data_IF_443748925077
#
_entry.id   IF_443748925077
#
_cell.length_a   1.000
_cell.length_b   1.000
_cell.length_c   1.000
_cell.angle_alpha   90.00
_cell.angle_beta   90.00
_cell.angle_gamma   90.00
#
_symmetry.space_group_name_H-M   'P 1'
#
loop_
_entity.id
_entity.type
_entity.pdbx_description
1 polymer ?
#
# COMPACT_ATOMS: atom_id res chain seq x y z
N UNK A 1 1.07 2.27 7.72
CA UNK A 1 0.12 3.10 7.87
C UNK A 1 -1.18 2.51 7.18
N UNK A 2 -2.14 3.39 8.61
CA UNK A 2 -3.88 3.01 8.37
C UNK A 2 -4.44 3.05 7.53
N UNK A 3 -5.83 2.83 7.06
CA UNK A 3 -6.44 2.72 6.03
C UNK A 3 -6.82 4.77 6.11
N UNK A 4 -5.75 4.85 5.36
CA UNK A 4 -5.76 6.58 5.02
C UNK A 4 -7.41 7.25 5.06
N UNK A 5 -7.42 8.05 5.98
CA UNK A 5 -8.76 8.74 6.74
C UNK A 5 -8.91 9.40 5.25
N UNK A 6 -8.49 9.44 4.60
CA UNK A 6 -9.51 9.85 3.02
C UNK A 6 -9.79 8.87 2.49
N UNK A 7 -9.92 7.62 2.64
CA UNK A 7 -10.50 6.20 2.20
C UNK A 7 -10.93 5.64 2.90
N UNK A 8 -10.86 5.99 4.46
CA UNK A 8 -11.82 5.36 5.51
C UNK A 8 -13.48 5.71 5.76
N UNK A 9 -13.99 4.95 5.72
CA UNK A 9 -15.51 5.08 5.33
C UNK A 9 -16.39 6.40 6.20
N UNK A 10 -15.41 6.27 7.98
CA UNK A 10 -16.53 6.72 8.81
C UNK A 10 -14.93 8.08 8.96
N UNK A 11 -13.86 8.15 8.61
CA UNK A 11 -13.04 9.50 8.60
C UNK A 11 -12.81 10.01 7.26
N UNK A 12 -13.39 9.84 6.35
CA UNK A 12 -12.71 10.58 4.93
C UNK A 12 -13.47 11.77 5.00
N UNK A 13 -12.90 12.75 4.77
CA UNK A 13 -13.45 14.60 4.53
C UNK A 13 -13.52 14.87 2.85
N UNK A 14 -12.91 14.06 1.77
CA UNK A 14 -12.97 13.76 0.79
C UNK A 14 -14.01 13.48 0.13
N UNK A 15 -15.17 14.42 -0.30
CA UNK A 15 -16.11 14.42 -1.12
C UNK A 15 -16.28 15.08 -2.25
N UNK A 16 -16.82 14.05 -3.44
CA UNK A 16 -17.00 15.39 -4.51
C UNK A 16 -18.42 14.67 -4.85
N UNK A 17 -18.97 16.03 -6.09
CA UNK A 17 -20.05 15.69 -6.77
C UNK A 17 -20.04 14.84 -7.74
N UNK A 18 -21.08 14.24 -8.23
CA UNK A 18 -21.01 13.14 -9.44
C UNK A 18 -22.48 13.84 -10.16
N UNK A 19 -22.31 13.72 -11.67
CA UNK A 19 -23.22 14.16 -12.47
C UNK A 19 -23.85 12.64 -12.80
N UNK A 20 -25.00 12.28 -12.45
CA UNK A 20 -25.67 10.89 -12.57
C UNK A 20 -26.03 10.76 -14.10
N UNK A 21 -25.93 9.58 -14.87
CA UNK A 21 -26.81 8.94 -15.73
C UNK A 21 -27.85 9.26 -16.07
N UNK A 22 -28.62 9.41 -15.59
CA UNK A 22 -30.38 9.39 -15.35
C UNK A 22 -30.56 9.66 -13.85
N UNK A 23 -31.55 8.47 -12.88
CA UNK A 23 -31.83 8.88 -11.63
C UNK A 23 -30.40 8.38 -10.73
N UNK A 24 -30.60 9.28 -9.54
CA UNK A 24 -29.26 9.03 -8.67
C UNK A 24 -29.73 8.35 -7.35
N UNK A 25 -29.13 7.38 -6.64
CA UNK A 25 -29.14 6.46 -5.14
C UNK A 25 -29.94 7.58 -4.55
N UNK A 26 -31.37 7.40 -3.69
CA UNK A 26 -32.42 8.15 -3.09
C UNK A 26 -33.27 8.98 -3.92
N UNK A 27 -33.41 9.11 -5.02
CA UNK A 27 -34.28 9.73 -6.29
C UNK A 27 -35.77 9.41 -6.33
N UNK A 28 -36.01 8.17 -5.85
CA UNK A 28 -37.05 7.96 -5.15
C UNK A 28 -37.56 6.32 -3.90
N UNK A 29 -38.46 5.96 -3.65
CA UNK A 29 -38.57 4.69 -2.81
C UNK A 29 -38.06 3.49 -3.27
N UNK A 30 -38.55 3.78 -4.57
CA UNK A 30 -37.66 2.57 -5.08
C UNK A 30 -36.77 2.31 -5.63
N UNK A 31 -35.74 3.42 -5.38
CA UNK A 31 -34.41 3.72 -5.88
C UNK A 31 -33.43 4.20 -4.33
N UNK A 32 -34.34 3.47 -3.61
CA UNK A 32 -33.47 4.05 -2.02
C UNK A 32 -32.70 3.13 -1.83
N UNK A 33 -31.65 3.54 -0.69
CA UNK A 33 -30.33 2.72 -0.48
C UNK A 33 -30.53 1.37 0.01
N UNK A 34 -31.97 1.40 0.83
CA UNK A 34 -31.96 -0.05 1.23
C UNK A 34 -32.33 -1.02 -0.07
N UNK A 35 -33.57 -1.15 -0.96
CA UNK A 35 -33.70 -1.06 -2.27
C UNK A 35 -32.81 -1.42 -3.00
N UNK A 36 -31.19 -0.32 -3.30
CA UNK A 36 -30.14 -0.75 -3.48
C UNK A 36 -29.10 -1.50 -2.58
N UNK A 37 -28.70 -2.16 -1.76
CA UNK A 37 -28.23 -3.31 -0.86
C UNK A 37 -27.21 -1.91 -0.62
N UNK A 38 -27.01 -0.62 0.30
CA UNK A 38 -26.23 0.11 0.30
C UNK A 38 -26.24 0.22 2.10
N UNK A 39 -25.02 0.48 2.60
CA UNK A 39 -25.14 0.85 3.99
C UNK A 39 -25.84 2.29 4.09
N UNK A 40 -27.08 2.51 4.70
CA UNK A 40 -27.73 3.46 5.60
C UNK A 40 -27.18 4.36 6.60
N UNK A 41 -26.35 5.54 6.87
CA UNK A 41 -26.09 6.14 7.69
C UNK A 41 -27.33 7.03 8.84
N UNK A 42 -27.21 7.51 9.75
CA UNK A 42 -28.49 7.99 10.59
C UNK A 42 -28.77 8.92 10.01
N UNK A 43 -27.56 9.96 9.19
CA UNK A 43 -28.18 11.23 8.70
C UNK A 43 -28.59 11.11 7.28
N UNK A 44 -29.24 10.05 6.64
CA UNK A 44 -29.59 9.48 5.73
C UNK A 44 -28.75 9.39 4.30
N UNK A 45 -27.40 9.72 4.57
CA UNK A 45 -26.40 9.35 3.68
C UNK A 45 -26.07 7.81 3.23
N UNK A 46 -25.77 7.40 2.46
CA UNK A 46 -25.73 5.82 2.18
C UNK A 46 -23.99 5.90 1.23
N UNK A 47 -23.26 4.23 1.75
CA UNK A 47 -22.42 4.34 1.29
C UNK A 47 -23.01 2.93 0.30
N UNK A 48 -22.45 2.72 -0.54
CA UNK A 48 -22.63 1.09 -1.20
C UNK A 48 -20.85 1.07 -2.16
N UNK A 49 -21.21 0.13 -2.43
CA UNK A 49 -20.26 -0.79 -3.75
C UNK A 49 -20.53 -0.35 -4.72
N UNK A 50 -19.38 -0.39 -5.12
CA UNK A 50 -18.71 0.45 -6.60
C UNK A 50 -18.14 -0.64 -7.74
N UNK A 51 -18.17 -0.60 -8.79
CA UNK A 51 -17.17 -0.87 -9.69
C UNK A 51 -17.67 -0.05 -10.87
N UNK A 52 -15.93 0.04 -11.65
CA UNK A 52 -15.44 0.26 -12.33
C UNK A 52 -15.42 -0.27 -13.70
N UNK A 53 -16.11 -0.04 -14.61
CA UNK A 53 -16.32 -0.65 -16.44
C UNK A 53 -15.19 0.65 -17.60
N UNK A 54 -14.88 0.22 -17.85
CA UNK A 54 -14.11 1.03 -18.99
C UNK A 54 -14.44 0.71 -20.46
N UNK A 55 -14.20 1.48 -21.23
CA UNK A 55 -14.35 0.96 -22.45
C UNK A 55 -14.47 2.22 -23.68
N UNK A 56 -14.25 2.10 -24.93
CA UNK A 56 -13.58 2.74 -25.89
C UNK A 56 -14.87 4.05 -26.11
N UNK A 57 -14.82 5.07 -26.44
CA UNK A 57 -15.65 6.19 -26.73
C UNK A 57 -15.93 6.23 -28.42
N UNK A 58 -14.65 6.41 -29.04
CA UNK A 58 -14.78 6.19 -30.79
C UNK A 58 -14.20 4.47 -30.73
N UNK A 59 -15.03 3.92 -31.51
CA UNK A 59 -14.22 2.80 -32.71
C UNK A 59 -13.67 3.08 -33.67
N UNK A 60 -14.02 4.10 -34.12
CA UNK A 60 -13.34 4.67 -35.40
C UNK A 60 -13.15 5.97 -35.47
N UNK A 61 -12.64 6.77 -36.35
CA UNK A 61 -12.56 8.41 -36.38
C UNK A 61 -13.01 8.78 -37.75
N UNK A 62 -13.51 8.39 -38.06
CA UNK A 62 -14.40 8.69 -39.48
C UNK A 62 -15.44 9.22 -38.76
N UNK A 63 -15.55 10.79 -39.30
CA UNK A 63 -16.74 11.68 -38.95
C UNK A 63 -16.55 12.19 -37.26
N UNK A 64 -15.39 11.68 -36.92
CA UNK A 64 -15.08 12.98 -35.48
C UNK A 64 -14.42 13.75 -35.94
N UNK A 65 -14.42 14.91 -34.99
CA UNK A 65 -13.82 16.07 -35.49
C UNK A 65 -12.86 16.70 -33.52
N UNK A 66 -12.60 17.47 -34.03
CA UNK A 66 -12.07 17.93 -32.75
C UNK A 66 -12.96 18.43 -31.30
N UNK A 67 -14.14 19.05 -31.90
CA UNK A 67 -14.96 19.34 -31.13
C UNK A 67 -15.31 18.15 -30.23
N UNK A 68 -16.12 16.82 -31.29
CA UNK A 68 -16.25 15.88 -30.49
C UNK A 68 -15.48 15.07 -29.65
N UNK A 69 -13.98 15.27 -30.01
CA UNK A 69 -12.77 14.73 -29.53
C UNK A 69 -13.24 15.10 -28.09
N UNK A 70 -12.90 17.22 -27.57
CA UNK A 70 -12.52 17.56 -26.45
C UNK A 70 -13.65 17.42 -25.88
N UNK A 71 -14.54 17.30 -26.04
CA UNK A 71 -16.39 17.38 -25.63
C UNK A 71 -16.62 15.85 -25.10
N UNK A 72 -16.14 14.95 -25.09
CA UNK A 72 -16.78 13.06 -24.79
C UNK A 72 -15.15 12.80 -24.70
N UNK A 73 -13.87 12.89 -24.70
CA UNK A 73 -12.83 13.07 -23.89
C UNK A 73 -12.59 13.63 -22.62
N UNK A 74 -12.71 13.14 -21.40
CA UNK A 74 -12.53 13.79 -20.22
C UNK A 74 -11.27 13.34 -19.89
N UNK A 75 -10.82 12.09 -20.03
CA UNK A 75 -9.29 11.57 -19.43
C UNK A 75 -8.28 11.95 -20.05
N UNK A 76 -7.37 12.43 -19.40
CA UNK A 76 -6.02 13.04 -20.42
C UNK A 76 -5.37 11.80 -20.26
N UNK A 77 -4.10 12.05 -21.07
CA UNK A 77 -3.06 11.31 -21.44
C UNK A 77 -1.86 12.36 -21.07
N UNK A 78 -1.07 11.69 -21.14
CA UNK A 78 0.19 12.03 -21.11
C UNK A 78 1.28 12.39 -22.37
N UNK A 79 0.85 11.56 -23.01
CA UNK A 79 1.38 11.87 -24.64
C UNK A 79 0.90 10.81 -25.43
N UNK A 80 1.43 10.23 -26.43
CA UNK A 80 1.00 8.61 -26.98
C UNK A 80 1.54 7.93 -26.43
N UNK A 81 0.53 6.60 -27.01
CA UNK A 81 0.76 5.60 -26.38
C UNK A 81 2.37 4.55 -27.07
N UNK A 82 3.12 3.74 -26.27
CA UNK A 82 4.27 3.22 -27.19
C UNK A 82 4.06 2.77 -28.40
N UNK A 83 4.89 2.44 -29.44
CA UNK A 83 4.36 1.61 -30.22
C UNK A 83 2.71 2.08 -31.44
N UNK A 84 2.52 2.91 -30.89
CA UNK A 84 1.09 3.90 -31.87
C UNK A 84 1.90 4.37 -32.79
N UNK A 85 0.75 4.69 -34.11
CA UNK A 85 0.69 5.01 -35.23
C UNK A 85 0.22 6.61 -35.36
N UNK A 86 0.72 7.40 -35.45
CA UNK A 86 -0.18 8.79 -35.94
C UNK A 86 -1.10 8.98 -37.37
N UNK A 87 -2.36 9.41 -36.78
CA UNK A 87 -3.63 8.97 -37.86
C UNK A 87 -4.35 10.20 -38.00
N UNK A 88 -4.14 11.11 -39.03
CA UNK A 88 -4.46 12.49 -39.12
C UNK A 88 -6.12 12.46 -38.95
N UNK A 89 -6.51 13.25 -38.17
CA UNK A 89 -8.20 13.12 -37.80
C UNK A 89 -8.40 14.49 -38.20
N UNK A 90 -9.73 15.12 -38.14
CA UNK A 90 -9.94 16.50 -38.34
C UNK A 90 -9.94 17.31 -37.09
N UNK A 91 -8.86 17.93 -37.51
CA UNK A 91 -8.35 18.76 -36.05
C UNK A 91 -8.05 18.19 -35.15
N UNK A 92 -7.31 17.17 -35.16
CA UNK A 92 -6.54 16.04 -33.94
C UNK A 92 -5.42 14.90 -34.73
N UNK A 93 -4.57 14.49 -33.98
CA UNK A 93 -3.61 13.37 -34.33
C UNK A 93 -4.62 11.89 -33.53
N UNK A 94 -4.79 11.35 -34.08
CA UNK A 94 -5.12 9.95 -33.16
C UNK A 94 -3.82 9.22 -33.03
N UNK A 95 -3.32 8.66 -31.66
CA UNK A 95 -1.87 7.68 -31.56
C UNK A 95 -2.86 6.18 -31.69
N UNK A 96 -2.69 5.56 -32.58
CA UNK A 96 -3.30 4.09 -32.69
C UNK A 96 -2.40 3.21 -32.84
N UNK A 97 -2.66 2.09 -31.33
CA UNK A 97 -1.97 1.05 -30.72
C UNK A 97 -2.63 -0.27 -32.12
N UNK A 98 -1.47 -1.02 -32.66
CA UNK A 98 -2.06 -1.84 -33.65
C UNK A 98 -2.89 -2.08 -34.56
N UNK A 99 -3.08 -0.36 -34.84
CA UNK A 99 -4.27 0.06 -36.08
C UNK A 99 -5.46 -0.57 -35.39
N UNK A 100 -5.83 -0.67 -34.34
CA UNK A 100 -7.17 -0.47 -33.58
C UNK A 100 -7.52 0.75 -32.95
N UNK A 101 -8.40 1.21 -33.50
CA UNK A 101 -8.98 2.55 -32.65
C UNK A 101 -9.81 1.95 -31.74
N UNK A 102 -9.57 2.04 -30.05
CA UNK A 102 -10.08 1.26 -29.05
C UNK A 102 -9.24 2.47 -27.87
N UNK A 103 -9.98 1.68 -26.18
CA UNK A 103 -9.11 2.54 -25.35
C UNK A 103 -7.76 2.33 -25.09
N UNK A 104 -7.09 2.13 -26.01
CA UNK A 104 -5.66 2.50 -25.85
C UNK A 104 -4.96 3.44 -27.05
N UNK A 105 -5.92 4.09 -27.67
CA UNK A 105 -5.87 4.90 -28.65
C UNK A 105 -5.97 6.41 -27.84
N UNK A 106 -4.88 7.53 -28.14
CA UNK A 106 -4.88 8.50 -27.44
C UNK A 106 -5.14 9.91 -28.70
N UNK A 107 -5.71 10.50 -28.24
CA UNK A 107 -6.15 11.42 -28.73
C UNK A 107 -5.28 13.23 -28.56
N UNK A 108 -4.53 13.56 -29.71
CA UNK A 108 -3.71 14.51 -29.37
C UNK A 108 -4.57 16.17 -30.16
N UNK A 109 -4.83 17.20 -29.41
CA UNK A 109 -5.64 17.90 -29.94
C UNK A 109 -4.83 19.43 -29.27
N UNK A 110 -4.73 20.56 -30.27
CA UNK A 110 -4.10 21.58 -30.25
C UNK A 110 -6.09 22.11 -29.69
N UNK A 111 -5.36 22.96 -28.77
CA UNK A 111 -6.85 24.07 -28.48
C UNK A 111 -6.17 25.29 -28.16
N UNK A 112 -6.45 26.38 -27.92
CA UNK A 112 -6.03 27.57 -27.53
C UNK A 112 -4.28 27.53 -27.33
N UNK A 113 -3.45 27.40 -28.59
CA UNK A 113 -2.19 27.40 -27.69
C UNK A 113 -1.27 26.33 -27.13
N UNK A 114 -2.31 25.49 -26.57
CA UNK A 114 -2.07 24.36 -25.66
C UNK A 114 -2.58 22.88 -26.61
N UNK A 115 -1.25 22.12 -26.34
CA UNK A 115 -2.17 20.56 -26.46
C UNK A 115 -2.03 19.71 -25.45
N UNK A 116 -3.20 18.80 -25.79
CA UNK A 116 -3.87 18.04 -24.76
C UNK A 116 -4.08 16.35 -25.37
N UNK A 117 -3.24 15.79 -24.82
CA UNK A 117 -3.85 14.44 -24.98
C UNK A 117 -4.80 13.60 -24.13
N UNK A 118 -5.38 13.44 -24.86
CA UNK A 118 -6.99 12.26 -24.70
C UNK A 118 -7.02 11.09 -25.03
N UNK A 119 -7.25 10.17 -23.92
CA UNK A 119 -7.17 8.76 -23.39
C UNK A 119 -8.79 8.55 -24.55
N UNK A 120 -8.98 7.82 -25.44
CA UNK A 120 -10.20 7.30 -26.40
C UNK A 120 -10.78 6.32 -24.91
N UNK A 121 -11.37 7.06 -23.67
CA UNK A 121 -11.93 5.90 -22.55
C UNK A 121 -12.78 6.54 -21.84
N UNK A 122 -14.03 6.36 -21.54
CA UNK A 122 -15.05 6.53 -20.67
C UNK A 122 -15.07 5.29 -19.43
N UNK A 123 -14.64 5.81 -18.36
CA UNK A 123 -15.07 4.69 -17.08
C UNK A 123 -16.27 5.61 -16.36
N UNK A 124 -17.21 4.39 -16.20
CA UNK A 124 -18.26 4.09 -15.82
C UNK A 124 -18.03 3.23 -14.33
N UNK A 125 -18.77 4.25 -13.23
CA UNK A 125 -18.91 3.69 -12.13
C UNK A 125 -20.13 3.07 -12.23
N UNK A 126 -20.72 1.73 -11.80
CA UNK A 126 -21.79 1.32 -11.40
C UNK A 126 -21.70 0.77 -9.62
N UNK A 127 -22.84 1.42 -9.52
CA UNK A 127 -23.20 0.84 -7.98
C UNK A 127 -23.96 -0.61 -8.08
N UNK A 128 -23.34 -1.47 -7.34
CA UNK A 128 -23.30 -2.66 -7.25
C UNK A 128 -23.83 -3.19 -5.93
N UNK A 129 -24.15 -2.56 -4.63
CA UNK A 129 -24.40 -2.78 -3.74
C UNK A 129 -23.76 -3.58 -2.75
N UNK A 130 -24.38 -4.89 -1.57
CA UNK A 130 -23.85 -5.54 -1.52
C UNK A 130 -24.72 -6.67 -0.71
N UNK A 131 -24.91 -7.96 -1.26
CA UNK A 131 -26.16 -9.16 -1.35
C UNK A 131 -25.93 -9.29 0.65
N UNK A 132 -24.84 -8.53 1.14
CA UNK A 132 -24.89 -8.12 3.00
C UNK A 132 -24.29 -7.18 2.80
N UNK A 133 -24.57 -6.25 3.72
CA UNK A 133 -23.92 -4.79 4.22
C UNK A 133 -22.45 -5.35 4.91
N UNK A 134 -21.35 -4.83 4.48
CA UNK A 134 -20.45 -5.41 5.88
C UNK A 134 -20.32 -4.97 6.78
N UNK A 135 -20.14 -6.18 7.53
CA UNK A 135 -19.90 -6.27 9.05
C UNK A 135 -18.42 -6.61 9.64
N UNK A 136 -18.24 -5.66 11.04
CA UNK A 136 -16.99 -5.67 11.06
C UNK A 136 -16.93 -6.35 12.73
N UNK A 137 -16.09 -7.44 12.51
CA UNK A 137 -16.30 -8.40 14.36
C UNK A 137 -14.56 -7.84 14.92
N UNK A 138 -14.64 -7.58 15.92
CA UNK A 138 -13.08 -6.51 16.27
C UNK A 138 -12.48 -8.16 17.01
N UNK A 139 -11.14 -7.61 16.94
CA UNK A 139 -10.51 -9.12 17.05
C UNK A 139 -10.81 -9.24 19.13
N UNK A 140 -10.79 -8.17 19.67
CA UNK A 140 -11.19 -8.26 21.20
C UNK A 140 -11.97 -8.63 21.78
N UNK A 141 -13.18 -8.23 20.92
CA UNK A 141 -14.48 -9.60 21.29
C UNK A 141 -14.92 -11.11 20.35
N UNK A 142 -13.27 -11.44 19.97
CA UNK A 142 -13.09 -12.74 19.68
C UNK A 142 -13.88 -14.01 20.54
N UNK A 143 -14.34 -14.92 20.27
CA UNK A 143 -14.71 -16.15 20.89
C UNK A 143 -13.96 -16.36 21.62
N UNK A 144 -12.84 -16.76 21.20
CA UNK A 144 -11.78 -18.01 21.76
C UNK A 144 -10.24 -17.16 21.48
N UNK A 145 -9.42 -16.98 22.01
CA UNK A 145 -8.19 -16.88 22.33
C UNK A 145 -6.83 -17.94 22.90
N UNK A 146 -6.25 -17.98 21.94
CA UNK A 146 -5.13 -18.81 22.13
C UNK A 146 -3.63 -18.85 22.24
N UNK A 147 -3.08 -18.43 22.96
CA UNK A 147 -1.33 -17.85 22.92
C UNK A 147 -1.40 -16.59 22.38
N UNK A 148 -2.38 -16.00 22.36
CA UNK A 148 -2.95 -14.89 22.25
C UNK A 148 -3.48 -13.66 22.51
N UNK A 149 -2.59 -12.34 22.96
CA UNK A 149 -3.11 -11.73 24.24
C UNK A 149 -3.86 -10.02 23.11
N UNK A 150 -4.58 -9.88 24.40
CA UNK A 150 -5.62 -8.07 23.76
C UNK A 150 -4.32 -7.17 23.99
N UNK A 151 -4.21 -6.40 23.16
CA UNK A 151 -2.95 -5.22 23.54
C UNK A 151 -4.40 -3.86 23.44
N UNK A 152 -4.12 -3.38 24.12
CA UNK A 152 -5.09 -2.09 24.83
C UNK A 152 -4.00 -0.99 24.43
N UNK A 153 -4.49 0.17 23.96
CA UNK A 153 -3.61 1.17 23.85
C UNK A 153 -4.37 2.77 22.90
N UNK A 154 -4.82 3.52 24.04
CA UNK A 154 -5.95 4.04 23.71
C UNK A 154 -4.43 5.83 22.68
N UNK A 155 -3.55 5.28 22.13
CA UNK A 155 -2.57 6.12 21.44
C UNK A 155 -2.28 5.61 20.04
N UNK A 156 -3.51 4.30 19.81
CA UNK A 156 -2.90 3.48 18.70
C UNK A 156 -4.43 4.03 17.60
N UNK A 157 -3.81 3.69 16.24
CA UNK A 157 -5.05 3.70 15.16
C UNK A 157 -6.06 2.59 15.05
N UNK A 158 -5.54 1.51 15.75
CA UNK A 158 -6.50 0.61 15.92
C UNK A 158 -8.37 0.90 16.08
N UNK A 159 -8.86 -0.32 15.58
CA UNK A 159 -10.75 0.32 16.19
C UNK A 159 -10.84 -0.21 17.26
N UNK A 160 -11.48 1.03 18.10
CA UNK A 160 -11.89 1.07 19.62
C UNK A 160 -10.23 1.18 20.14
N UNK A 161 -9.37 1.05 20.15
CA UNK A 161 -7.78 1.44 20.78
C UNK A 161 -7.45 -0.05 20.96
N UNK A 162 -7.67 -1.81 20.42
CA UNK A 162 -7.66 -2.36 21.28
C UNK A 162 -7.28 -3.42 19.73
N UNK A 163 -6.46 -4.47 19.78
CA UNK A 163 -5.96 -5.10 18.86
C UNK A 163 -5.46 -6.60 19.56
N UNK A 164 -4.68 -7.71 19.10
CA UNK A 164 -4.41 -9.12 18.80
C UNK A 164 -3.26 -9.12 19.19
N UNK A 165 -2.22 -9.43 19.33
CA UNK A 165 -0.86 -9.92 19.38
C UNK A 165 -1.06 -11.54 19.57
N UNK A 166 0.11 -12.05 18.88
CA UNK A 166 -0.33 -13.45 19.13
C UNK A 166 0.99 -14.20 19.77
N UNK A 167 1.58 -12.79 20.25
CA UNK A 167 3.10 -13.49 21.00
C UNK A 167 4.27 -13.83 20.40
N UNK A 168 4.40 -13.95 19.12
CA UNK A 168 5.48 -14.76 18.58
C UNK A 168 5.64 -16.04 18.86
N UNK A 169 4.39 -16.78 19.26
CA UNK A 169 4.06 -18.40 19.24
C UNK A 169 3.72 -18.90 18.39
N UNK A 170 4.30 -20.14 17.62
CA UNK A 170 3.86 -21.00 16.84
C UNK A 170 2.07 -21.34 17.51
N UNK A 171 1.19 -21.97 16.68
CA UNK A 171 0.49 -22.41 16.93
C UNK A 171 -0.77 -21.45 17.42
N UNK A 172 -0.44 -20.68 17.94
CA UNK A 172 -1.52 -19.52 18.04
C UNK A 172 -2.61 -18.69 17.24
N UNK A 173 -3.72 -18.73 17.95
CA UNK A 173 -4.77 -18.50 17.19
C UNK A 173 -6.59 -17.89 17.92
N UNK A 174 -6.85 -16.79 16.87
CA UNK A 174 -8.25 -16.17 17.45
C UNK A 174 -9.34 -16.88 16.92
N UNK A 175 -10.20 -16.87 16.97
CA UNK A 175 -11.84 -17.77 16.71
C UNK A 175 -12.71 -16.69 16.63
N UNK A 176 -13.36 -16.57 15.72
CA UNK A 176 -14.81 -15.44 16.03
C UNK A 176 -16.54 -16.41 15.23
N UNK A 177 -17.06 -16.41 16.41
CA UNK A 177 -18.40 -16.67 15.87
C UNK A 177 -19.66 -16.04 15.04
N UNK A 178 -19.31 -16.13 13.75
CA UNK A 178 -20.12 -14.74 12.73
C UNK A 178 -21.31 -15.58 12.66
N UNK A 179 -22.62 -14.55 12.35
CA UNK A 179 -23.71 -14.72 12.47
C UNK A 179 -24.36 -14.18 11.13
N UNK A 180 -24.51 -15.35 9.96
CA UNK A 180 -24.63 -14.24 8.55
C UNK A 180 -26.41 -14.61 8.89
N UNK A 181 -26.54 -13.97 7.77
CA UNK A 181 -28.35 -14.21 7.35
C UNK A 181 -28.98 -15.07 6.23
N UNK A 182 -27.72 -15.20 5.35
CA UNK A 182 -28.34 -16.55 4.32
C UNK A 182 -27.41 -17.24 4.18
N UNK A 183 -27.09 -18.27 3.56
CA UNK A 183 -26.11 -19.17 2.81
C UNK A 183 -25.55 -18.54 1.82
N UNK A 184 -24.75 -18.48 1.46
CA UNK A 184 -23.94 -17.95 -0.06
C UNK A 184 -22.10 -17.72 0.07
N UNK A 185 -22.09 -16.80 -0.70
CA UNK A 185 -20.86 -16.57 -0.93
C UNK A 185 -20.62 -15.27 -0.25
N UNK A 186 -19.61 -15.25 0.49
CA UNK A 186 -19.19 -13.58 0.84
C UNK A 186 -17.43 -13.33 0.61
N UNK A 187 -17.44 -12.20 0.76
CA UNK A 187 -15.97 -11.77 1.08
C UNK A 187 -15.19 -11.20 2.14
N UNK A 188 -14.26 -11.98 2.74
CA UNK A 188 -13.47 -12.18 3.94
C UNK A 188 -12.35 -11.45 4.34
N UNK A 189 -11.94 -10.34 4.87
CA UNK A 189 -10.57 -9.87 5.44
C UNK A 189 -10.41 -9.06 6.90
N UNK A 190 -9.35 -9.57 6.66
CA UNK A 190 -8.64 -8.97 8.07
C UNK A 190 -7.68 -7.68 7.89
N UNK A 191 -8.18 -6.72 9.09
CA UNK A 191 -7.61 -5.26 9.21
C UNK A 191 -6.65 -5.92 10.12
N UNK A 192 -4.95 -5.30 9.36
CA UNK A 192 -4.15 -5.81 10.59
C UNK A 192 -3.09 -4.91 10.34
N UNK A 193 -1.88 -5.13 11.15
CA UNK A 193 -0.50 -4.27 11.90
C UNK A 193 1.15 -5.46 11.54
N UNK A 194 1.72 -5.25 10.68
CA UNK A 194 2.43 -5.98 10.45
C UNK A 194 3.98 -5.33 10.15
N UNK A 195 4.81 -5.39 10.09
CA UNK A 195 5.97 -4.38 9.92
C UNK A 195 7.03 -4.30 9.19
N UNK A 196 7.57 -5.64 8.87
CA UNK A 196 8.39 -5.52 7.45
C UNK A 196 8.12 -6.08 6.57
N UNK A 197 8.04 -7.30 6.90
CA UNK A 197 8.05 -8.70 6.14
C UNK A 197 6.68 -9.18 6.25
N UNK A 198 6.56 -9.88 4.55
CA UNK A 198 5.02 -10.75 4.41
C UNK A 198 4.92 -12.11 5.32
N UNK A 199 3.77 -12.20 5.89
CA UNK A 199 3.27 -13.14 6.73
C UNK A 199 2.26 -14.14 6.08
N UNK A 200 2.13 -15.49 6.39
CA UNK A 200 0.75 -16.37 6.17
C UNK A 200 0.35 -16.52 7.47
N UNK A 201 -0.98 -16.58 7.07
CA UNK A 201 -1.71 -17.37 8.15
C UNK A 201 -2.92 -18.37 7.57
N UNK A 202 -2.99 -19.63 8.72
CA UNK A 202 -3.93 -20.79 7.91
C UNK A 202 -5.21 -20.23 8.24
N UNK A 203 -5.94 -20.26 7.49
CA UNK A 203 -7.37 -20.08 8.16
C UNK A 203 -8.59 -20.79 8.29
N UNK A 204 -9.45 -21.04 8.79
CA UNK A 204 -10.69 -22.40 9.21
C UNK A 204 -11.88 -21.69 9.32
N UNK A 205 -12.47 -22.10 8.35
CA UNK A 205 -13.85 -22.06 8.39
C UNK A 205 -14.87 -23.20 8.83
N UNK A 206 -15.80 -23.00 9.40
CA UNK A 206 -16.07 -24.01 10.21
C UNK A 206 -15.38 -25.45 10.78
N UNK A 207 -14.14 -25.43 11.00
CA UNK A 207 -13.54 -26.34 11.42
C UNK A 207 -12.38 -26.22 10.31
N UNK A 208 -12.86 -26.55 8.72
CA UNK A 208 -11.57 -26.85 7.83
C UNK A 208 -10.89 -26.10 7.27
N UNK A 209 -9.87 -26.08 7.14
CA UNK A 209 -8.58 -25.69 6.95
C UNK A 209 -9.14 -24.96 5.07
N UNK A 210 -9.12 -23.33 4.67
CA UNK A 210 -9.08 -23.09 3.31
C UNK A 210 -7.93 -22.43 3.24
N UNK A 211 -7.82 -22.74 1.46
CA UNK A 211 -6.83 -22.38 0.63
C UNK A 211 -7.02 -21.68 -0.41
N UNK A 212 -6.35 -21.12 -0.51
CA UNK A 212 -6.73 -19.82 -1.78
C UNK A 212 -5.08 -19.63 -2.59
N UNK A 213 -5.22 -20.12 -3.67
CA UNK A 213 -4.27 -20.35 -4.90
C UNK A 213 -3.87 -18.80 -5.49
N UNK A 214 -2.68 -18.53 -5.42
CA UNK A 214 -2.47 -17.21 -5.75
C UNK A 214 -2.98 -17.26 -7.36
N UNK A 215 -3.72 -16.03 -8.17
CA UNK A 215 -3.92 -15.78 -9.67
C UNK A 215 -2.83 -16.07 -10.47
N UNK A 216 -1.94 -15.95 -9.50
CA UNK A 216 0.06 -15.50 -10.56
C UNK A 216 0.68 -16.37 -9.53
N UNK A 217 0.47 -17.46 -9.20
CA UNK A 217 1.08 -18.69 -8.66
C UNK A 217 2.20 -18.81 -9.55
N UNK A 218 3.43 -19.01 -9.50
CA UNK A 218 4.92 -19.60 -9.86
C UNK A 218 4.50 -20.75 -10.53
N UNK A 219 4.96 -21.14 -11.77
CA UNK A 219 4.70 -22.41 -12.55
C UNK A 219 6.00 -23.22 -12.44
N UNK A 220 7.42 -22.47 -11.78
CA UNK A 220 8.12 -22.88 -11.87
C UNK A 220 8.31 -23.85 -10.44
N UNK A 221 8.48 -25.03 -10.23
CA UNK A 221 8.72 -25.61 -8.94
C UNK A 221 10.02 -26.27 -9.11
N UNK A 222 11.48 -25.23 -8.62
CA UNK A 222 12.62 -25.83 -8.15
C UNK A 222 13.13 -26.31 -6.90
N UNK A 223 13.61 -27.22 -7.10
CA UNK A 223 13.93 -28.23 -5.73
C UNK A 223 14.61 -27.00 -4.63
N UNK A 224 14.68 -27.05 -3.17
CA UNK A 224 15.00 -26.08 -2.37
C UNK A 224 16.63 -26.97 -2.09
N UNK A 225 17.57 -25.82 -2.24
CA UNK A 225 19.14 -26.03 -2.69
C UNK A 225 19.27 -25.38 -1.02
N UNK A 226 20.17 -25.96 -0.25
CA UNK A 226 20.92 -25.85 0.94
C UNK A 226 22.22 -25.46 0.62
N UNK A 227 22.22 -24.00 1.28
CA UNK A 227 23.53 -23.34 0.96
C UNK A 227 24.46 -22.55 2.05
N UNK A 228 23.92 -24.06 3.43
CA UNK A 228 25.09 -24.17 4.25
C UNK A 228 23.99 -23.62 5.53
N UNK A 229 24.44 -24.55 6.85
CA UNK A 229 24.01 -23.74 7.77
C UNK A 229 23.74 -22.62 8.35
N UNK A 230 24.74 -21.11 7.77
CA UNK A 230 24.49 -20.17 8.07
C UNK A 230 24.80 -19.20 7.07
N UNK A 231 24.08 -18.50 5.69
CA UNK A 231 24.62 -18.16 4.50
C UNK A 231 24.75 -16.73 5.23
N UNK A 232 26.52 -16.28 4.46
CA UNK A 232 26.46 -15.21 4.67
C UNK A 232 27.43 -14.28 3.71
N UNK A 233 28.19 -13.08 3.58
CA UNK A 233 28.75 -12.84 2.51
C UNK A 233 28.14 -12.91 1.01
N UNK A 234 28.85 -13.46 0.33
CA UNK A 234 28.19 -13.16 -0.96
C UNK A 234 26.89 -14.21 -1.36
N UNK A 235 26.36 -14.90 -0.58
CA UNK A 235 24.94 -15.88 -0.49
C UNK A 235 23.60 -14.92 0.12
N UNK A 236 23.96 -13.68 0.22
CA UNK A 236 23.12 -13.09 0.19
C UNK A 236 22.96 -11.68 -0.83
N UNK A 237 22.10 -11.68 -1.15
CA UNK A 237 20.23 -11.87 -1.08
C UNK A 237 20.41 -13.05 -1.44
N UNK A 238 19.39 -14.22 -0.99
CA UNK A 238 19.41 -15.52 -1.43
C UNK A 238 17.85 -15.45 -2.10
N UNK A 239 18.01 -16.81 -3.45
CA UNK A 239 17.09 -16.53 -4.07
C UNK A 239 15.85 -17.72 -3.89
N UNK A 240 14.54 -17.45 -4.44
CA UNK A 240 13.44 -18.51 -3.89
C UNK A 240 13.70 -19.83 -4.00
N UNK A 241 13.50 -20.99 -2.79
CA UNK A 241 13.60 -21.92 -2.85
C UNK A 241 15.25 -22.49 -2.42
N UNK A 242 15.83 -20.91 -2.34
CA UNK A 242 17.35 -21.22 -1.05
C UNK A 242 17.02 -21.25 0.06
N UNK A 243 17.76 -22.61 0.57
CA UNK A 243 17.59 -22.81 2.14
C UNK A 243 18.44 -22.42 3.26
N UNK A 244 18.42 -22.32 4.25
CA UNK A 244 18.81 -22.07 5.42
C UNK A 244 19.18 -20.82 5.81
N UNK A 245 18.07 -19.88 5.16
CA UNK A 245 17.48 -18.26 5.50
C UNK A 245 17.59 -18.40 7.49
N UNK A 246 18.17 -17.08 8.20
CA UNK A 246 17.87 -17.35 9.26
C UNK A 246 16.56 -16.04 9.61
N UNK A 247 16.98 -15.29 8.76
CA UNK A 247 15.70 -13.55 8.81
C UNK A 247 15.31 -13.52 7.48
N UNK A 248 14.34 -12.96 7.16
CA UNK A 248 13.68 -12.16 5.96
C UNK A 248 15.11 -11.86 4.83
N UNK A 249 15.69 -11.02 5.96
CA UNK A 249 16.88 -10.22 5.52
C UNK A 249 17.71 -11.05 4.49
N UNK A 250 17.60 -11.99 4.94
CA UNK A 250 18.41 -12.94 3.97
C UNK A 250 18.16 -13.37 2.38
N UNK A 251 16.68 -13.08 2.20
CA UNK A 251 16.02 -13.40 1.39
C UNK A 251 16.36 -12.36 0.32
N UNK A 252 15.88 -12.55 -1.12
CA UNK A 252 15.97 -11.20 -1.76
C UNK A 252 14.71 -10.28 -1.99
N UNK A 253 14.65 -9.07 -2.23
CA UNK A 253 13.64 -8.26 -2.05
C UNK A 253 12.02 -9.18 -2.38
N UNK A 254 11.20 -8.59 -1.90
CA UNK A 254 9.98 -9.51 -2.05
C UNK A 254 9.38 -11.12 -1.29
N UNK A 255 10.72 -11.78 -1.44
CA UNK A 255 10.94 -12.96 -0.83
C UNK A 255 10.99 -12.67 0.90
N UNK A 256 10.74 -14.25 1.43
CA UNK A 256 10.56 -14.00 3.28
C UNK A 256 11.02 -15.19 3.57
N UNK A 257 11.65 -15.78 4.48
CA UNK A 257 12.17 -16.87 5.17
C UNK A 257 10.80 -17.42 5.88
N UNK A 258 11.18 -18.66 5.46
CA UNK A 258 10.19 -19.74 5.91
C UNK A 258 10.77 -20.97 6.88
N UNK A 259 10.63 -21.11 8.38
CA UNK A 259 10.81 -21.86 8.94
C UNK A 259 10.45 -23.16 9.24
N UNK A 260 11.39 -23.99 8.35
CA UNK A 260 10.86 -25.81 8.44
C UNK A 260 11.37 -26.22 9.79
N UNK A 261 12.78 -25.65 10.33
CA UNK A 261 13.10 -26.43 11.02
C UNK A 261 12.50 -26.19 12.12
N UNK A 262 11.46 -25.54 12.69
CA UNK A 262 10.78 -25.94 13.70
C UNK A 262 9.12 -26.75 13.35
N UNK A 263 9.84 -27.77 12.60
CA UNK A 263 8.93 -28.92 12.22
C UNK A 263 7.53 -28.85 11.44
N UNK A 264 7.68 -27.69 10.07
CA UNK A 264 6.60 -27.97 9.24
C UNK A 264 7.23 -29.25 8.12
N UNK A 265 6.53 -29.80 7.53
CA UNK A 265 6.35 -31.16 6.32
C UNK A 265 6.19 -30.08 5.06
N UNK A 266 5.73 -28.17 4.48
CA UNK A 266 5.06 -27.95 3.60
C UNK A 266 6.36 -27.03 3.18
N UNK A 267 6.69 -26.85 2.09
CA UNK A 267 7.24 -26.70 1.12
C UNK A 267 6.72 -25.40 -0.07
N UNK A 268 5.98 -24.49 0.53
CA UNK A 268 5.37 -23.77 -0.72
C UNK A 268 6.87 -23.12 -2.19
N UNK A 269 5.88 -23.96 -3.27
CA UNK A 269 6.25 -23.32 -4.61
C UNK A 269 7.58 -24.32 -4.79
N UNK A 270 8.27 -24.91 -3.53
CA UNK A 270 9.76 -25.77 -3.90
C UNK A 270 9.49 -27.03 -3.59
N UNK A 271 9.96 -27.77 -4.72
CA UNK A 271 10.14 -29.42 -4.37
C UNK A 271 11.57 -29.69 -2.85
N UNK A 272 11.47 -30.63 -2.42
CA UNK A 272 12.22 -31.37 -0.92
C UNK A 272 12.60 -32.92 -1.68
N UNK A 273 13.26 -32.83 -2.78
CA UNK A 273 13.57 -34.12 -3.07
C UNK A 273 14.60 -34.87 -1.81
N UNK A 274 15.55 -34.06 -1.21
CA UNK A 274 16.87 -34.45 -0.67
C UNK A 274 15.57 -34.66 0.91
N UNK A 275 14.53 -34.53 1.46
CA UNK A 275 14.10 -34.21 3.06
C UNK A 275 15.03 -33.36 3.66
N UNK A 276 14.88 -32.37 3.15
CA UNK A 276 15.92 -31.59 3.91
C UNK A 276 15.17 -29.99 4.66
N UNK A 277 14.99 -30.28 5.96
CA UNK A 277 14.64 -29.52 7.10
C UNK A 277 14.80 -28.30 7.63
N UNK A 278 15.83 -27.87 6.99
CA UNK A 278 16.30 -26.45 6.68
C UNK A 278 15.31 -24.86 5.80
N UNK A 279 14.86 -24.26 6.25
CA UNK A 279 14.60 -23.29 6.27
C UNK A 279 14.44 -22.49 4.70
N UNK A 280 13.56 -21.58 4.11
CA UNK A 280 13.95 -21.18 3.13
C UNK A 280 13.21 -19.93 2.41
N UNK A 281 13.50 -19.20 1.75
CA UNK A 281 12.98 -18.30 0.96
C UNK A 281 12.14 -18.85 0.32
N UNK A 282 10.34 -18.24 0.35
CA UNK A 282 9.54 -18.41 -0.32
C UNK A 282 9.15 -17.42 -1.29
N UNK A 283 8.32 -17.09 -2.31
CA UNK A 283 7.26 -16.05 -3.12
C UNK A 283 5.87 -16.21 -2.35
N UNK A 284 5.77 -14.84 -2.09
CA UNK A 284 4.18 -15.02 -1.30
C UNK A 284 3.20 -15.44 -2.58
N UNK A 285 3.45 -15.66 -3.77
CA UNK A 285 2.80 -16.51 -4.88
C UNK A 285 2.83 -18.01 -4.74
N UNK A 286 3.95 -18.14 -4.23
CA UNK A 286 3.69 -19.69 -3.86
C UNK A 286 2.57 -20.30 -3.20
N UNK A 287 2.32 -19.38 -1.67
CA UNK A 287 1.91 -19.66 -0.49
C UNK A 287 0.27 -20.09 -0.85
N UNK A 288 -0.47 -20.61 -0.30
CA UNK A 288 -2.23 -20.90 -0.53
C UNK A 288 -2.53 -20.77 0.49
N UNK A 289 -2.04 -19.94 1.83
CA UNK A 289 -2.69 -19.56 2.72
C UNK A 289 -2.96 -18.06 2.86
N UNK A 290 -3.58 -17.46 3.42
CA UNK A 290 -3.90 -16.36 3.82
C UNK A 290 -2.71 -15.15 3.97
N UNK A 291 -2.31 -14.42 2.88
CA UNK A 291 -1.71 -13.58 2.96
C UNK A 291 -1.24 -12.24 3.72
N UNK A 292 -0.56 -11.67 4.46
CA UNK A 292 -0.72 -10.33 5.15
C UNK A 292 0.69 -9.97 4.78
N UNK A 293 0.88 -9.01 3.55
CA UNK A 293 1.78 -8.07 3.68
C UNK A 293 2.30 -7.22 4.45
N UNK A 294 3.22 -6.29 4.52
CA UNK A 294 3.69 -5.45 5.54
C UNK A 294 2.92 -4.27 5.68
N UNK A 295 2.80 -3.77 6.92
CA UNK A 295 1.79 -2.34 7.00
C UNK A 295 3.12 -0.98 7.15
N UNK A 296 4.41 -1.19 7.83
CA UNK A 296 5.77 -0.53 7.74
C UNK A 296 5.24 -0.09 9.27
N UNK A 297 4.58 -1.10 10.39
CA UNK A 297 4.28 -0.85 11.78
C UNK A 297 3.78 -1.80 12.48
N UNK A 298 4.14 -2.45 13.62
CA UNK A 298 3.44 -3.22 14.75
C UNK A 298 2.22 -2.55 14.92
N UNK A 299 1.59 -1.62 14.86
CA UNK A 299 0.80 -0.85 16.06
C UNK A 299 0.10 0.18 15.73
N UNK A 300 0.74 0.58 14.70
CA UNK A 300 0.42 2.24 14.48
C UNK A 300 -0.11 2.36 12.67
N UNK A 301 0.07 0.97 12.03
CA UNK A 301 -0.11 1.17 11.01
C UNK A 301 -0.74 -0.27 10.31
N UNK A 302 -1.82 0.18 9.52
CA UNK A 302 -3.01 -0.76 9.95
C UNK A 302 -3.21 -0.67 8.20
N UNK A 303 -3.71 -2.12 7.41
CA UNK A 303 -4.39 -2.66 6.01
C UNK A 303 -5.16 -3.57 6.20
N UNK A 304 -6.17 -3.49 5.25
CA UNK A 304 -6.92 -4.20 5.47
C UNK A 304 -6.14 -5.38 4.56
N UNK A 305 -6.50 -6.90 4.22
CA UNK A 305 -6.23 -7.58 3.82
C UNK A 305 -6.89 -7.72 2.23
N UNK A 306 -6.69 -8.42 1.12
CA UNK A 306 -7.22 -8.66 0.12
C UNK A 306 -8.54 -9.41 0.38
N UNK A 307 -9.59 -8.94 0.15
CA UNK A 307 -10.78 -10.05 0.27
C UNK A 307 -10.51 -11.10 0.00
N UNK A 308 -10.57 -12.30 0.64
CA UNK A 308 -11.18 -13.71 -0.04
C UNK A 308 -12.34 -14.04 -0.35
N UNK A 309 -12.92 -14.93 -1.32
CA UNK A 309 -14.25 -15.41 -1.31
C UNK A 309 -13.81 -16.52 0.07
N UNK A 310 -15.48 -16.33 0.63
CA UNK A 310 -15.42 -17.40 1.37
C UNK A 310 -17.19 -18.10 1.25
N UNK A 311 -17.41 -19.08 1.14
CA UNK A 311 -18.54 -19.55 1.71
C UNK A 311 -19.52 -20.42 2.95
N UNK A 312 -19.99 -19.15 3.18
CA UNK A 312 -20.98 -19.31 4.54
C UNK A 312 -22.33 -19.78 4.84
N UNK A 313 -22.65 -20.69 5.76
CA UNK A 313 -23.92 -20.98 6.00
C UNK A 313 -24.80 -19.68 6.97
N UNK A 314 -26.24 -19.75 6.38
CA UNK A 314 -27.03 -18.96 7.63
C UNK A 314 -27.16 -19.64 8.90
N UNK A 315 -27.23 -18.27 10.10
CA UNK A 315 -26.69 -18.86 11.05
C UNK A 315 -25.00 -18.82 11.65
N UNK A 316 -24.92 -19.25 12.78
CA UNK A 316 -23.50 -19.44 13.33
C UNK A 316 -22.33 -19.61 12.17
N UNK A 317 -21.46 -19.45 11.99
CA UNK A 317 -20.12 -19.63 11.22
C UNK A 317 -18.85 -19.37 12.22
N UNK A 318 -17.86 -20.45 12.32
CA UNK A 318 -16.38 -20.28 13.03
C UNK A 318 -15.23 -20.14 12.11
N UNK A 319 -14.77 -18.69 12.39
CA UNK A 319 -13.98 -18.28 11.51
C UNK A 319 -12.39 -18.24 12.56
N UNK A 320 -11.67 -18.91 12.21
CA UNK A 320 -9.98 -18.78 12.88
C UNK A 320 -9.36 -18.69 12.31
N UNK A 321 -8.41 -17.64 12.50
CA UNK A 321 -6.99 -17.44 11.73
C UNK A 321 -6.20 -18.35 13.01
N UNK A 322 -4.89 -19.11 12.47
CA UNK A 322 -3.71 -19.01 12.95
C UNK A 322 -2.59 -19.44 12.50
N UNK A 323 -1.78 -18.72 13.45
CA UNK A 323 -0.33 -18.35 12.96
C UNK A 323 0.22 -20.08 12.89
N UNK A 324 0.29 -20.33 11.54
CA UNK A 324 1.06 -21.58 10.94
C UNK A 324 2.20 -22.40 11.75
N UNK A 325 2.69 -23.41 11.89
CA UNK A 325 3.59 -23.78 12.93
C UNK A 325 5.02 -23.22 11.67
N UNK A 326 6.04 -22.90 12.38
CA UNK A 326 7.35 -22.39 11.48
C UNK A 326 7.34 -20.66 11.48
N UNK A 327 6.28 -20.45 12.01
CA UNK A 327 6.24 -18.56 11.55
C UNK A 327 7.11 -17.97 12.73
N UNK A 328 7.89 -17.11 12.62
CA UNK A 328 8.53 -16.49 13.80
C UNK A 328 7.82 -15.40 14.22
N UNK A 329 7.11 -14.53 13.47
CA UNK A 329 6.37 -13.46 13.56
C UNK A 329 5.11 -13.54 12.92
N UNK A 330 4.08 -13.06 13.18
CA UNK A 330 2.63 -12.88 12.84
C UNK A 330 1.90 -11.55 12.86
N UNK A 331 1.06 -11.30 11.93
CA UNK A 331 0.93 -9.85 12.39
C UNK A 331 -0.22 -9.71 13.45
N UNK A 332 -0.19 -8.33 13.90
CA UNK A 332 -1.36 -7.83 14.77
C UNK A 332 -2.40 -8.07 13.91
N UNK A 333 -3.52 -8.24 14.51
CA UNK A 333 -4.85 -8.19 13.98
C UNK A 333 -6.04 -7.83 14.90
N UNK A 334 -6.51 -6.61 14.10
CA UNK A 334 -7.66 -5.31 14.68
C UNK A 334 -8.77 -6.27 14.27
N UNK A 335 -9.25 -6.15 13.17
CA UNK A 335 -11.01 -6.75 13.24
C UNK A 335 -10.86 -7.97 12.01
N UNK A 336 -11.66 -8.58 11.98
CA UNK A 336 -12.46 -9.20 10.96
C UNK A 336 -13.48 -8.86 10.36
N UNK A 337 -13.36 -8.34 8.92
CA UNK A 337 -14.77 -7.79 7.78
C UNK A 337 -15.42 -8.59 7.07
N UNK A 338 -16.48 -8.99 7.42
CA UNK A 338 -17.03 -9.61 6.25
C UNK A 338 -18.23 -8.99 5.15
N UNK A 339 -18.11 -8.97 4.28
CA UNK A 339 -19.09 -8.43 2.98
C UNK A 339 -19.70 -9.34 2.39
N UNK A 340 -20.59 -9.03 1.70
CA UNK A 340 -21.29 -10.32 1.11
C UNK A 340 -20.84 -9.71 -0.50
N UNK A 341 -21.19 -10.40 -1.20
CA UNK A 341 -20.18 -10.79 -2.57
C UNK A 341 -20.90 -9.50 -3.35
N UNK A 342 -20.63 -8.67 -4.67
CA UNK A 342 -21.20 -7.45 -5.15
C UNK A 342 -22.44 -8.15 -5.48
N UNK A 343 -23.53 -7.50 -5.62
CA UNK A 343 -24.89 -7.65 -6.21
C UNK A 343 -24.69 -7.01 -7.39
N UNK A 344 -25.38 -7.51 -8.55
CA UNK A 344 -25.36 -7.14 -9.57
C UNK A 344 -26.55 -5.98 -10.37
N UNK A 345 -26.16 -4.90 -9.89
CA UNK A 345 -26.69 -3.37 -10.34
C UNK A 345 -27.74 -2.60 -10.01
N UNK A 346 -27.60 -1.62 -8.77
CA UNK A 346 -28.49 -0.28 -9.03
C UNK A 346 -28.59 0.34 -10.68
N UNK A 347 -29.53 0.54 -11.23
CA UNK A 347 -29.81 1.24 -12.43
C UNK A 347 -28.72 2.79 -12.31
N UNK A 348 -28.67 3.45 -11.37
CA UNK A 348 -27.42 4.27 -11.50
C UNK A 348 -26.19 4.20 -11.80
N UNK A 349 -25.68 4.79 -12.42
CA UNK A 349 -24.36 4.77 -12.51
C UNK A 349 -24.01 6.34 -12.72
N UNK A 350 -22.55 6.79 -12.96
CA UNK A 350 -22.17 7.83 -13.16
C UNK A 350 -21.14 7.87 -14.41
N UNK A 351 -20.45 8.65 -14.80
CA UNK A 351 -18.96 8.94 -16.15
C UNK A 351 -17.89 9.41 -15.16
N UNK A 352 -16.80 8.85 -15.47
CA UNK A 352 -15.27 9.90 -15.29
C UNK A 352 -15.83 10.08 -13.90
N UNK A 353 -15.50 9.44 -12.51
CA UNK A 353 -15.22 9.46 -11.33
C UNK A 353 -13.63 10.62 -11.30
N UNK A 354 -13.94 12.04 -10.50
CA UNK A 354 -13.01 12.49 -10.47
C UNK A 354 -11.99 11.51 -9.81
N UNK A 355 -10.89 11.83 -10.39
CA UNK A 355 -9.19 11.02 -10.07
C UNK A 355 -8.55 12.05 -9.36
N UNK A 356 -7.93 11.41 -8.50
CA UNK A 356 -7.26 12.35 -7.46
C UNK A 356 -6.39 11.66 -7.99
N UNK A 357 -5.12 11.71 -9.08
CA UNK A 357 -3.45 11.56 -9.40
C UNK A 357 -3.05 11.95 -10.82
N UNK A 358 -1.94 12.55 -11.02
CA UNK A 358 -1.43 13.76 -12.06
C UNK A 358 -0.71 12.50 -13.27
N UNK A 359 -1.57 12.35 -14.40
CA UNK A 359 -0.81 13.01 -15.64
C UNK A 359 0.41 12.92 -15.97
N UNK A 360 1.69 12.24 -15.58
CA UNK A 360 3.23 11.59 -16.57
C UNK A 360 3.74 10.54 -15.91
N UNK A 361 3.77 9.52 -17.05
CA UNK A 361 4.80 8.11 -16.51
C UNK A 361 5.61 8.02 -17.75
N UNK A 362 6.96 7.39 -18.03
CA UNK A 362 7.82 7.68 -18.54
C UNK A 362 8.39 6.16 -19.92
N UNK A 363 8.24 6.31 -20.60
CA UNK A 363 8.35 5.29 -21.68
C UNK A 363 9.21 3.92 -21.36
N UNK A 364 10.65 3.38 -20.56
CA UNK A 364 11.79 3.13 -20.41
C UNK A 364 11.63 2.24 -19.10
N UNK A 365 10.97 2.11 -18.24
CA UNK A 365 10.19 0.60 -17.17
C UNK A 365 9.08 0.07 -17.32
N UNK A 366 9.28 -1.34 -17.25
CA UNK A 366 8.21 -2.42 -17.88
C UNK A 366 7.51 -2.62 -16.33
N UNK A 367 7.18 -1.70 -15.41
CA UNK A 367 6.50 -1.79 -14.03
C UNK A 367 4.98 -0.73 -14.59
N UNK A 368 4.26 -0.92 -14.19
CA UNK A 368 3.05 0.47 -14.44
C UNK A 368 2.19 0.29 -13.24
N UNK A 369 2.20 1.22 -12.53
CA UNK A 369 0.85 1.71 -11.36
C UNK A 369 -0.22 1.01 -12.23
N UNK A 370 -0.88 -0.10 -12.36
CA UNK A 370 -2.29 -0.25 -12.45
C UNK A 370 -3.46 0.04 -10.94
N UNK A 371 -3.23 0.13 -10.13
CA UNK A 371 -4.39 -0.20 -8.95
C UNK A 371 -4.16 1.34 -8.59
N UNK A 372 -5.58 1.73 -7.78
CA UNK A 372 -4.86 2.68 -6.31
C UNK A 372 -3.99 2.49 -5.54
N UNK A 373 -3.78 1.13 -5.02
CA UNK A 373 -2.76 0.81 -4.13
C UNK A 373 -1.92 0.52 -5.07
N UNK A 374 -1.42 0.94 -6.40
CA UNK A 374 -0.12 1.02 -7.34
C UNK A 374 0.49 2.41 -6.92
N UNK A 375 -0.48 3.29 -6.99
CA UNK A 375 -0.32 4.64 -7.54
C UNK A 375 0.02 5.30 -5.84
N UNK A 376 -0.99 4.27 -4.79
CA UNK A 376 -0.15 4.99 -4.11
C UNK A 376 1.21 3.94 -3.07
N UNK A 377 1.43 2.91 -3.57
CA UNK A 377 2.74 2.42 -3.56
C UNK A 377 3.97 2.67 -4.42
N UNK A 378 3.90 3.20 -5.41
CA UNK A 378 4.78 4.23 -5.97
C UNK A 378 4.79 5.36 -5.67
N UNK A 379 3.57 6.06 -4.95
CA UNK A 379 4.18 7.57 -4.56
C UNK A 379 4.73 7.12 -3.64
N UNK A 380 4.13 6.27 -2.21
CA UNK A 380 4.88 5.96 -1.03
C UNK A 380 6.35 4.94 -1.23
N UNK A 381 6.39 4.74 -2.66
CA UNK A 381 7.88 3.82 -2.66
C UNK A 381 8.65 5.13 -3.31
N UNK A 382 8.29 6.11 -4.13
CA UNK A 382 9.30 7.20 -4.62
C UNK A 382 9.28 8.14 -3.47
N UNK A 383 8.04 8.06 -2.52
CA UNK A 383 8.65 9.24 -1.23
C UNK A 383 9.47 8.39 -0.70
N UNK A 384 9.63 7.81 -0.21
CA UNK A 384 9.83 6.77 0.35
C UNK A 384 11.78 6.60 -0.17
N UNK A 385 11.70 6.10 -1.37
CA UNK A 385 13.24 6.15 -2.41
C UNK A 385 13.36 7.84 -2.30
N UNK A 386 12.94 8.61 -2.31
CA UNK A 386 13.47 10.16 -2.10
C UNK A 386 14.00 10.66 -0.57
N UNK A 387 13.10 10.06 0.15
CA UNK A 387 13.47 10.36 1.50
C UNK A 387 14.39 9.51 1.78
N UNK A 388 14.69 8.28 1.70
CA UNK A 388 15.71 7.30 2.54
C UNK A 388 17.23 7.48 0.68
N UNK A 389 17.01 8.14 -0.04
CA UNK A 389 17.56 8.31 -0.62
C UNK A 389 19.24 8.85 -0.15
N UNK A 390 20.38 8.22 -0.72
CA UNK A 390 21.71 8.74 0.25
C UNK A 390 22.05 9.82 -0.04
N UNK A 391 21.43 10.84 -0.95
CA UNK A 391 21.91 12.14 -0.85
C UNK A 391 21.43 12.81 0.12
N UNK A 392 19.63 12.50 0.31
CA UNK A 392 18.71 13.50 1.27
C UNK A 392 19.33 13.71 2.43
N UNK A 393 19.90 12.62 3.20
CA UNK A 393 20.36 13.13 4.72
C UNK A 393 21.55 13.83 4.82
N UNK A 394 22.35 13.97 3.56
CA UNK A 394 23.38 14.95 3.65
C UNK A 394 23.36 16.46 3.04
N UNK A 395 22.04 16.28 2.12
CA UNK A 395 21.50 17.38 1.57
C UNK A 395 20.69 18.49 2.55
N UNK A 396 19.92 17.67 3.36
CA UNK A 396 19.15 18.46 4.20
C UNK A 396 19.34 18.54 5.51
N UNK A 397 20.83 17.99 5.66
CA UNK A 397 21.66 18.07 7.45
C UNK A 397 22.29 19.41 6.81
N UNK A 398 22.89 20.01 5.69
CA UNK A 398 23.70 20.35 5.47
C UNK A 398 22.76 22.44 5.05
N UNK A 399 21.46 21.98 4.49
CA UNK A 399 20.79 23.15 4.60
C UNK A 399 20.13 23.19 6.08
N UNK A 400 19.76 22.72 7.07
CA UNK A 400 19.25 22.78 7.87
C UNK A 400 20.29 23.19 8.99
N UNK A 401 21.60 23.09 8.38
CA UNK A 401 23.10 23.27 9.34
C UNK A 401 23.26 25.02 8.74
N UNK A 402 23.48 24.98 7.32
CA UNK A 402 23.53 26.41 6.85
C UNK A 402 22.30 27.73 7.45
N UNK A 403 21.18 26.79 7.92
CA UNK A 403 19.75 27.80 8.36
C UNK A 403 20.08 28.15 9.73
N UNK A 404 20.12 26.95 10.12
CA UNK A 404 20.29 27.23 11.67
C UNK A 404 21.26 27.03 13.11
N UNK A 405 22.64 26.62 11.95
CA UNK A 405 24.20 26.63 12.89
C UNK A 405 24.89 27.90 11.68
N UNK A 406 26.01 26.85 11.44
CA UNK A 406 27.02 27.75 10.94
C UNK A 406 26.83 27.51 8.90
N UNK A 407 27.35 28.50 8.59
CA UNK A 407 27.23 28.63 6.80
C UNK A 407 28.43 27.20 6.18
N UNK A 408 29.57 26.97 6.97
CA UNK A 408 30.57 26.40 6.36
C UNK A 408 30.69 25.12 7.14
N UNK A 409 29.87 23.95 7.27
CA UNK A 409 29.82 23.01 8.19
C UNK A 409 31.43 22.13 7.77
N UNK A 410 32.13 21.71 8.84
CA UNK A 410 33.43 20.69 8.63
C UNK A 410 32.33 19.46 8.14
N UNK A 411 33.16 18.79 7.22
CA UNK A 411 32.96 17.22 6.79
C UNK A 411 32.61 16.11 7.89
N UNK A 412 33.17 16.46 8.84
CA UNK A 412 32.51 15.73 10.45
C UNK A 412 31.46 15.81 10.89
N UNK A 413 31.28 17.66 10.87
CA UNK A 413 30.03 17.80 12.18
C UNK A 413 28.69 17.16 10.97
N UNK A 414 28.95 17.28 9.33
CA UNK A 414 28.01 16.78 8.26
C UNK A 414 27.75 15.10 9.12
N UNK A 415 28.69 14.46 8.85
CA UNK A 415 28.34 12.91 8.74
C UNK A 415 27.72 13.23 10.14
N UNK A 416 28.55 13.22 11.21
CA UNK A 416 27.51 13.38 12.39
C UNK A 416 26.19 13.36 12.68
N UNK A 417 25.62 14.65 12.06
CA UNK A 417 24.13 14.86 11.99
C UNK A 417 23.68 14.26 10.94
N UNK A 418 23.95 13.83 9.46
CA UNK A 418 23.51 12.88 8.83
C UNK A 418 23.21 11.51 9.46
N UNK A 419 24.14 10.93 10.42
CA UNK A 419 24.15 9.51 10.95
C UNK A 419 22.51 9.93 12.35
N UNK A 420 22.59 11.18 12.82
CA UNK A 420 21.83 11.51 13.96
C UNK A 420 20.36 11.47 13.10
N UNK A 421 20.31 11.77 12.09
CA UNK A 421 18.96 12.08 11.12
C UNK A 421 18.70 10.27 10.48
N UNK A 422 19.66 9.58 9.87
CA UNK A 422 19.92 8.06 9.63
C UNK A 422 18.98 6.97 10.73
N UNK A 423 19.90 7.58 11.74
CA UNK A 423 19.30 6.60 13.19
C UNK A 423 18.57 6.83 13.88
N UNK A 424 17.94 8.55 13.46
CA UNK A 424 16.69 8.89 14.58
C UNK A 424 17.20 9.32 15.88
N UNK A 425 18.48 8.95 16.50
CA UNK A 425 19.19 8.85 17.68
C UNK A 425 20.34 10.00 17.58
N UNK A 426 20.17 11.38 18.68
CA UNK A 426 21.51 12.03 18.87
C UNK A 426 21.85 11.71 20.38
N UNK A 427 22.90 11.55 21.18
CA UNK A 427 23.19 11.58 22.52
C UNK A 427 23.94 13.22 22.42
N UNK A 428 23.84 13.85 23.41
CA UNK A 428 24.12 14.75 23.90
C UNK A 428 24.65 15.34 25.61
N UNK A 429 25.80 14.68 26.14
CA UNK A 429 25.83 14.36 28.07
C UNK A 429 25.21 12.97 28.29
N UNK A 430 24.36 13.59 29.05
CA UNK A 430 23.13 12.82 29.27
C UNK A 430 21.68 12.16 28.59
N UNK A 431 21.57 13.18 28.06
CA UNK A 431 20.59 13.51 27.41
C UNK A 431 20.52 12.35 25.77
N UNK A 432 19.32 12.37 25.64
CA UNK A 432 19.07 11.62 24.15
C UNK A 432 18.06 12.08 23.43
N UNK A 433 17.85 12.54 22.21
CA UNK A 433 17.13 13.30 21.01
C UNK A 433 17.09 12.52 20.50
N UNK A 434 15.42 11.97 19.68
CA UNK A 434 14.83 11.67 18.29
C UNK A 434 13.81 10.38 19.26
N UNK A 435 13.20 9.38 18.05
CA UNK A 435 12.75 8.81 17.80
C UNK A 435 13.20 7.52 18.18
N UNK A 436 13.90 7.02 17.33
CA UNK A 436 15.18 5.87 16.97
C UNK A 436 14.72 5.42 15.59
N UNK A 437 13.78 6.34 14.60
CA UNK A 437 13.46 6.37 13.73
C UNK A 437 14.27 6.77 12.36
N UNK A 438 14.50 6.74 11.31
CA UNK A 438 15.39 7.72 10.16
C UNK A 438 14.11 8.85 9.73
N UNK A 439 14.62 9.58 9.16
CA UNK A 439 14.23 10.99 9.19
C UNK A 439 14.16 11.69 10.55
N UNK A 440 14.14 11.52 11.85
CA UNK A 440 14.47 12.37 12.74
C UNK A 440 14.79 13.47 12.55
N UNK A 441 13.38 14.49 12.75
CA UNK A 441 14.20 15.77 12.72
C UNK A 441 14.69 16.61 14.13
N UNK A 442 14.02 15.93 15.11
CA UNK A 442 14.45 15.98 16.66
C UNK A 442 15.71 15.70 16.63
N UNK A 443 16.59 14.61 16.52
CA UNK A 443 17.47 14.05 16.48
C UNK A 443 18.77 14.66 15.69
N UNK A 444 18.49 15.25 14.32
CA UNK A 444 19.12 16.01 13.63
C UNK A 444 19.11 17.49 14.21
N UNK A 445 17.79 18.30 14.23
CA UNK A 445 17.92 19.65 15.33
C UNK A 445 18.79 20.07 16.37
N UNK A 446 18.81 18.53 17.19
CA UNK A 446 19.53 18.17 18.38
C UNK A 446 21.05 18.40 18.05
N UNK A 447 21.36 17.12 17.26
CA UNK A 447 22.85 17.53 16.35
C UNK A 447 23.34 19.10 16.01
N UNK A 448 22.22 19.20 15.56
CA UNK A 448 22.73 20.45 14.82
C UNK A 448 22.83 22.41 15.53
N UNK A 449 22.28 22.11 16.66
CA UNK A 449 22.49 23.19 17.89
C UNK A 449 23.57 22.73 19.08
N UNK A 450 23.97 21.20 19.21
CA UNK A 450 24.51 20.37 20.56
C UNK A 450 25.71 19.83 20.29
N UNK A 451 25.87 19.62 18.60
CA UNK A 451 27.55 19.44 18.39
C UNK A 451 28.48 20.18 18.45
N UNK A 452 29.31 19.05 19.46
CA UNK A 452 30.75 20.29 19.75
C UNK A 452 31.35 21.70 18.88
N UNK A 453 31.39 21.11 17.69
CA UNK A 453 31.69 22.46 16.00
C UNK A 453 30.81 23.44 16.42
N UNK A 454 29.55 23.58 16.96
CA UNK A 454 28.55 24.74 17.93
C UNK A 454 28.73 25.10 18.72
N UNK A 455 29.24 23.79 19.47
CA UNK A 455 29.49 24.40 21.44
C UNK A 455 30.70 24.90 21.72
N UNK A 456 31.43 24.74 21.38
CA UNK A 456 32.98 24.78 21.57
C UNK A 456 33.12 26.28 21.79
N UNK A 457 33.50 26.90 22.49
CA UNK A 457 34.09 28.52 22.77
C UNK A 457 35.19 28.59 22.10
N UNK A 458 36.01 27.85 21.91
CA UNK A 458 37.80 27.86 21.08
C UNK A 458 37.20 28.11 19.47
N UNK A 459 36.30 27.93 18.96
CA UNK A 459 35.56 28.10 17.73
C UNK A 459 35.25 29.44 17.19
N UNK A 460 34.77 30.45 18.35
CA UNK A 460 34.17 31.71 18.20
C UNK A 460 35.33 32.54 18.16
N UNK A 461 37.09 32.28 18.22
CA UNK A 461 38.26 33.07 17.95
C UNK A 461 38.42 32.95 16.02
N UNK A 462 37.66 31.90 15.34
CA UNK A 462 37.89 31.80 14.18
C UNK A 462 37.18 32.76 13.21
N UNK A 463 37.58 33.61 12.59
CA UNK A 463 36.85 34.46 11.91
C UNK A 463 36.41 33.68 10.45
N UNK A 464 36.70 32.59 10.68
CA UNK A 464 35.73 31.91 9.58
C UNK A 464 34.34 31.15 9.62
N UNK A 465 33.93 31.02 11.02
CA UNK A 465 33.11 30.50 12.00
C UNK A 465 31.90 31.36 12.76
N UNK A 466 30.73 30.80 12.23
CA UNK A 466 29.64 31.01 12.20
C UNK A 466 28.57 31.15 10.68
N UNK A 467 27.84 32.34 11.12
CA UNK A 467 26.79 32.14 9.98
C UNK A 467 26.94 33.93 9.15
N UNK A 468 27.06 33.82 7.71
CA UNK A 468 27.15 35.08 7.22
C UNK A 468 25.67 35.70 7.52
N UNK A 469 25.55 36.52 7.73
CA UNK A 469 23.94 37.25 7.90
C UNK A 469 23.78 38.15 6.54
N UNK A 470 22.18 37.68 5.88
CA UNK A 470 22.31 38.86 4.80
C UNK A 470 20.84 39.81 5.61
N UNK A 471 21.13 41.29 4.42
CA UNK A 471 22.05 41.10 3.81
C UNK A 471 23.31 42.24 3.68
N UNK A 472 24.36 41.77 3.57
CA UNK A 472 25.79 43.17 2.83
C UNK A 472 25.16 43.21 1.68
N UNK A 473 25.06 44.88 1.71
CA UNK A 473 24.97 45.75 0.13
C UNK A 473 25.80 45.91 -0.23
N UNK A 474 26.78 45.42 -1.25
CA UNK A 474 28.02 45.83 -1.54
C UNK A 474 27.92 47.33 -2.63
N UNK A 475 27.92 48.61 -2.04
CA UNK A 475 27.75 49.51 -2.58
C UNK A 475 29.22 50.11 -3.70
N UNK A 476 29.90 49.79 -4.27
CA UNK A 476 30.76 50.21 -5.00
C UNK A 476 31.06 51.53 -6.10
N UNK A 477 31.83 52.25 -5.52
CA UNK A 477 32.03 53.89 -5.82
C UNK A 477 32.63 53.82 -7.47
#
# INVERSE_FOLDING_TARGET
YGIPAEVDENETLNWFKVHWDGDFPGSSPENSCAANMCKAHSDGSCVCRTSVSESAVFDSIDNVDKEQVMGQLFLGAIGPEANSNSTNGNGFIAHVVNGLIDTSTVFEVEDKGRTFFLKNIVSKVHLNGWEAVPTIFEAEDAAVLNNATIMDSTELSASNGHYIDFDSTDEAYVTWNINVSYTGDYSMSFRHALDTNTRQMEVYINGGLTKWTSPNANTDIPDVVNLGDNPTGDLIPMSRCNGDCDIDDHCAAGLFCFQVNKGSSDFPGCNNPNGLGSDFCVDPNDVDNMLFLPTGGWSEDWRLTEGKIVGLVAGINTIKVKVPFGNDNSPNIDYLKIEGVPSPTIASKFRNPPHFVALITDHVSRYTEQNTIDAQYETDALLEHLVYHDNVAPFLTTRIMQRFGISNPSPRYVQTCVQAFKTGLYISGNETFGDSKYGSLAALSACVVLDREVTDEALYEDPAFGALREPILMVMN
#
